data_IF_323315413561
#
_entry.id   IF_323315413561
#
_cell.length_a   1.000
_cell.length_b   1.000
_cell.length_c   1.000
_cell.angle_alpha   90.00
_cell.angle_beta   90.00
_cell.angle_gamma   90.00
#
_symmetry.space_group_name_H-M   'P 1'
#
loop_
_entity.id
_entity.type
_entity.pdbx_description
1 polymer ?
#
# COMPACT_ATOMS: atom_id res chain seq x y z
N UNK A 1 3.02 -19.85 21.66
CA UNK A 1 2.46 -19.04 22.45
C UNK A 1 1.39 -19.88 23.22
N UNK A 2 1.63 -20.14 24.47
CA UNK A 2 -0.44 -20.28 24.79
C UNK A 2 -0.71 -19.03 25.85
N UNK A 3 -1.93 -18.64 26.06
CA UNK A 3 -2.24 -17.32 26.63
C UNK A 3 -2.87 -18.32 27.54
N UNK A 4 -3.29 -18.69 28.83
CA UNK A 4 -3.60 -18.38 30.07
C UNK A 4 -4.49 -17.19 30.48
N UNK A 5 -6.24 -17.69 30.72
CA UNK A 5 -6.84 -16.93 31.84
C UNK A 5 -6.99 -17.23 32.98
N UNK A 6 -7.01 -17.09 33.90
CA UNK A 6 -7.40 -17.12 35.05
C UNK A 6 -8.56 -16.78 35.83
N UNK A 7 -10.00 -17.03 36.18
CA UNK A 7 -10.93 -16.68 36.87
C UNK A 7 -10.85 -17.09 37.86
N UNK A 8 -11.33 -16.25 39.30
CA UNK A 8 -11.68 -16.90 40.62
C UNK A 8 -13.20 -16.91 40.72
N UNK A 9 -13.92 -18.38 40.42
CA UNK A 9 -15.14 -18.69 41.05
C UNK A 9 -15.59 -18.51 42.77
N UNK A 10 -14.50 -19.46 42.89
CA UNK A 10 -14.46 -19.13 44.87
C UNK A 10 -13.19 -19.25 45.37
N UNK A 11 -12.99 -19.12 46.31
CA UNK A 11 -11.90 -19.17 47.35
C UNK A 11 -11.32 -20.84 46.76
N UNK A 12 -11.91 -21.64 46.67
CA UNK A 12 -11.41 -23.24 46.45
C UNK A 12 -11.48 -23.50 44.75
N UNK A 13 -12.07 -23.13 43.79
CA UNK A 13 -12.29 -23.61 42.50
C UNK A 13 -11.75 -22.25 41.74
N UNK A 14 -11.25 -22.49 41.19
CA UNK A 14 -9.66 -22.03 40.21
C UNK A 14 -9.82 -22.76 38.37
N UNK A 15 -10.70 -22.14 37.75
CA UNK A 15 -10.60 -22.30 36.48
C UNK A 15 -9.35 -21.66 35.77
N UNK A 16 -8.85 -22.84 35.34
CA UNK A 16 -7.64 -22.10 34.32
C UNK A 16 -7.93 -23.04 32.70
N UNK A 17 -8.03 -21.69 31.87
CA UNK A 17 -8.64 -22.21 30.51
C UNK A 17 -7.58 -21.60 29.36
N UNK A 18 -7.09 -22.87 28.70
CA UNK A 18 -6.14 -22.41 27.79
C UNK A 18 -6.26 -22.51 26.62
N UNK A 19 -6.08 -21.44 26.09
CA UNK A 19 -6.21 -20.67 24.73
C UNK A 19 -4.69 -21.40 23.83
N UNK A 20 -5.23 -22.45 23.09
CA UNK A 20 -3.82 -23.04 22.08
C UNK A 20 -3.82 -21.88 21.11
N UNK A 21 -2.87 -21.48 20.82
CA UNK A 21 -2.39 -20.73 19.29
C UNK A 21 -2.12 -21.89 17.85
N UNK A 22 -2.17 -23.03 18.41
CA UNK A 22 -2.13 -24.29 17.32
C UNK A 22 -2.61 -23.93 15.89
N UNK A 23 -4.43 -23.24 15.90
CA UNK A 23 -4.85 -22.83 14.89
C UNK A 23 -4.71 -21.21 14.65
N UNK A 24 -4.09 -20.32 15.12
CA UNK A 24 -4.58 -19.07 15.19
C UNK A 24 -4.38 -18.75 14.10
N UNK A 25 -3.11 -19.28 13.38
CA UNK A 25 -2.81 -18.83 11.98
C UNK A 25 -4.20 -18.46 11.13
N UNK A 26 -5.24 -20.18 11.24
CA UNK A 26 -5.56 -19.94 9.72
C UNK A 26 -7.33 -19.00 10.28
N UNK A 27 -7.82 -19.17 11.32
CA UNK A 27 -8.46 -17.88 12.30
C UNK A 27 -8.17 -16.54 12.06
N UNK A 28 -6.87 -16.50 12.32
CA UNK A 28 -6.44 -15.47 11.68
C UNK A 28 -6.37 -14.74 10.51
N UNK A 29 -6.26 -15.64 9.23
CA UNK A 29 -6.32 -15.22 8.37
C UNK A 29 -8.38 -15.40 7.70
N UNK A 30 -8.85 -16.12 8.37
CA UNK A 30 -10.17 -16.23 8.03
C UNK A 30 -11.08 -14.54 8.40
N UNK A 31 -10.84 -14.34 9.70
CA UNK A 31 -11.09 -13.04 10.52
C UNK A 31 -10.52 -11.95 9.48
N UNK A 32 -9.19 -11.81 9.06
CA UNK A 32 -8.48 -10.80 7.90
C UNK A 32 -9.96 -10.73 6.66
N UNK A 33 -9.54 -11.76 6.43
CA UNK A 33 -10.67 -12.24 5.25
C UNK A 33 -12.29 -11.39 5.26
N UNK A 34 -12.69 -11.75 6.51
CA UNK A 34 -13.74 -11.21 7.18
C UNK A 34 -14.01 -9.81 7.17
N UNK A 35 -12.76 -9.00 7.95
CA UNK A 35 -12.71 -7.61 7.77
C UNK A 35 -12.20 -6.82 6.32
N UNK A 36 -11.73 -7.46 5.66
CA UNK A 36 -11.64 -6.86 4.18
C UNK A 36 -12.91 -6.88 3.18
N UNK A 37 -13.86 -7.81 3.69
CA UNK A 37 -14.93 -7.70 2.86
C UNK A 37 -15.84 -6.50 4.00
N UNK A 38 -15.47 -6.05 5.00
CA UNK A 38 -16.36 -4.91 5.38
C UNK A 38 -15.67 -3.62 4.66
N UNK A 39 -14.39 -3.73 4.06
CA UNK A 39 -14.32 -2.37 3.11
C UNK A 39 -15.12 -2.14 2.21
N UNK A 40 -15.45 -0.86 1.84
CA UNK A 40 -16.05 -0.61 0.53
C UNK A 40 -15.60 -0.68 -0.82
N UNK A 41 -14.47 -1.77 -0.99
CA UNK A 41 -13.26 -1.83 -2.07
C UNK A 41 -13.00 -3.29 -1.54
N UNK A 42 -12.71 -3.94 -2.86
CA UNK A 42 -11.88 -5.40 -3.04
C UNK A 42 -10.21 -5.14 -3.30
N UNK A 43 -9.49 -6.25 -3.48
CA UNK A 43 -8.48 -6.05 -3.64
C UNK A 43 -8.15 -5.80 -5.23
N UNK A 44 -8.84 -6.12 -5.80
CA UNK A 44 -9.16 -5.95 -6.95
C UNK A 44 -9.10 -4.31 -7.66
N UNK A 45 -9.42 -3.41 -7.14
CA UNK A 45 -10.22 -2.22 -6.71
C UNK A 45 -8.83 -1.34 -6.83
N UNK A 46 -7.46 -2.15 -6.15
CA UNK A 46 -6.60 -1.23 -5.83
C UNK A 46 -5.38 -2.14 -6.34
N UNK A 47 -5.28 -3.17 -6.51
CA UNK A 47 -4.61 -3.74 -6.76
C UNK A 47 -3.43 -3.43 -7.78
N UNK A 48 -4.15 -2.74 -8.87
CA UNK A 48 -3.57 -1.73 -10.25
C UNK A 48 -3.82 -0.69 -9.78
N UNK A 49 -3.31 0.52 -9.00
CA UNK A 49 -3.62 1.54 -9.35
C UNK A 49 -2.64 3.02 -9.76
N UNK A 50 -3.26 3.58 -10.41
CA UNK A 50 -2.56 4.72 -10.97
C UNK A 50 -2.66 6.24 -10.27
N UNK A 51 -1.46 7.10 -9.73
CA UNK A 51 -1.81 7.88 -8.66
C UNK A 51 -1.64 9.37 -9.78
N UNK A 52 -1.94 10.33 -9.89
CA UNK A 52 -1.56 11.66 -10.69
C UNK A 52 -1.09 12.51 -9.74
N UNK A 53 -0.39 13.68 -10.41
CA UNK A 53 -0.31 14.84 -9.44
C UNK A 53 -1.44 15.63 -10.15
N UNK A 54 -1.06 17.08 -8.92
CA UNK A 54 -1.92 18.01 -9.36
C UNK A 54 -1.26 18.60 -10.36
N UNK A 55 -1.44 19.72 -11.30
CA UNK A 55 -0.67 20.87 -12.47
C UNK A 55 0.03 21.33 -11.73
N UNK A 56 1.75 21.67 -12.25
CA UNK A 56 2.67 21.82 -11.44
C UNK A 56 3.38 22.12 -9.80
N UNK A 57 2.50 20.72 -9.61
CA UNK A 57 2.79 20.42 -8.15
C UNK A 57 3.43 19.29 -7.80
N UNK A 58 3.75 18.96 -7.08
CA UNK A 58 4.53 17.65 -5.99
C UNK A 58 3.34 17.04 -5.11
N UNK A 59 2.47 17.75 -5.43
CA UNK A 59 0.91 16.99 -4.48
C UNK A 59 0.03 16.69 -5.39
N UNK A 60 -0.61 15.26 -4.83
CA UNK A 60 -1.41 14.46 -5.37
C UNK A 60 -2.94 14.62 -5.61
N UNK A 61 -3.57 14.46 -6.27
CA UNK A 61 -4.61 14.73 -6.71
C UNK A 61 -5.72 14.03 -5.66
N UNK A 62 -6.85 15.01 -5.23
CA UNK A 62 -7.78 14.22 -3.86
C UNK A 62 -8.23 13.22 -4.35
N UNK A 63 -8.43 12.58 -5.84
CA UNK A 63 -8.41 11.21 -5.83
C UNK A 63 -7.44 10.22 -5.80
N UNK A 64 -5.95 10.75 -6.10
CA UNK A 64 -5.10 10.43 -5.75
C UNK A 64 -4.84 9.70 -4.24
N UNK A 65 -4.78 10.59 -3.61
CA UNK A 65 -4.80 11.00 -1.83
C UNK A 65 -5.69 9.79 -1.07
N UNK A 66 -7.11 9.93 -1.68
CA UNK A 66 -7.85 8.87 -1.46
C UNK A 66 -7.51 7.64 -1.78
N UNK A 67 -6.75 7.12 -3.24
CA UNK A 67 -6.48 5.35 -3.39
C UNK A 67 -5.51 5.68 -2.58
N UNK A 68 -4.21 6.01 -2.21
CA UNK A 68 -3.23 5.96 -0.98
C UNK A 68 -3.67 5.46 0.49
N UNK A 69 -5.00 6.16 0.25
CA UNK A 69 -5.65 6.12 2.06
C UNK A 69 -6.53 4.47 1.75
N UNK A 70 -6.73 4.13 0.47
CA UNK A 70 -7.39 3.12 0.40
C UNK A 70 -6.54 2.15 0.82
N UNK A 71 -5.07 2.19 -0.16
CA UNK A 71 -3.94 0.91 0.24
C UNK A 71 -3.53 0.64 1.42
N UNK A 72 -3.04 1.57 2.11
CA UNK A 72 -2.61 1.53 3.38
C UNK A 72 -3.97 1.51 4.43
N UNK A 73 -4.83 1.30 4.56
CA UNK A 73 -5.74 0.86 5.56
C UNK A 73 -5.81 -0.74 4.39
N UNK A 74 -5.95 -1.25 3.56
CA UNK A 74 -6.00 -2.62 3.28
C UNK A 74 -4.12 -3.09 3.67
N UNK A 75 -3.48 -2.73 3.50
CA UNK A 75 -1.95 -3.10 3.63
C UNK A 75 -2.24 -3.62 4.95
N UNK A 76 -2.61 -3.05 6.02
CA UNK A 76 -2.65 -2.86 7.40
C UNK A 76 -3.36 -3.92 8.19
N UNK A 77 -4.44 -4.25 7.50
CA UNK A 77 -5.40 -5.17 7.27
C UNK A 77 -4.79 -6.55 6.85
N UNK A 78 -4.48 -6.68 6.04
CA UNK A 78 -3.55 -7.84 5.21
C UNK A 78 -2.17 -8.15 5.35
N UNK A 79 -1.56 -8.49 6.09
CA UNK A 79 -0.28 -8.42 6.23
C UNK A 79 0.43 -9.98 5.39
N UNK A 80 -0.53 -10.70 5.40
CA UNK A 80 0.09 -11.31 3.97
C UNK A 80 0.26 -11.72 2.41
N UNK A 81 0.17 -9.85 2.21
CA UNK A 81 0.14 -9.25 0.96
C UNK A 81 1.81 -9.73 0.50
N UNK A 82 2.45 -10.08 -0.28
CA UNK A 82 3.64 -10.24 -0.42
C UNK A 82 4.24 -9.06 -1.04
N UNK A 83 3.84 -8.33 -2.16
CA UNK A 83 4.69 -7.43 -2.60
C UNK A 83 3.63 -6.54 -2.52
N UNK A 84 4.51 -5.17 -2.76
CA UNK A 84 3.63 -3.59 -3.64
C UNK A 84 5.18 -3.16 -4.31
N UNK A 85 4.71 -2.73 -5.33
CA UNK A 85 5.78 -2.35 -6.22
C UNK A 85 5.39 -0.68 -6.90
N UNK A 86 6.10 -0.35 -6.65
CA UNK A 86 6.06 1.74 -6.71
C UNK A 86 6.94 2.05 -8.01
N UNK A 87 5.85 2.12 -8.74
CA UNK A 87 6.56 2.66 -10.01
C UNK A 87 6.56 4.27 -10.74
N UNK A 88 7.20 4.98 -10.18
CA UNK A 88 7.16 6.52 -10.66
C UNK A 88 7.55 6.79 -12.20
N UNK A 89 7.28 7.80 -12.85
CA UNK A 89 7.06 8.08 -13.98
C UNK A 89 6.68 10.30 -13.98
N UNK A 90 7.92 10.74 -15.04
CA UNK A 90 8.08 12.11 -15.38
C UNK A 90 6.79 12.25 -16.78
N UNK A 91 7.14 13.61 -17.25
CA UNK A 91 6.73 13.72 -18.79
C UNK A 91 7.90 14.05 -19.34
N UNK A 92 8.26 14.39 -20.36
CA UNK A 92 9.33 14.29 -21.41
C UNK A 92 10.47 15.97 -20.82
N UNK A 93 9.38 16.70 -20.01
CA UNK A 93 9.77 18.35 -19.75
C UNK A 93 11.28 18.53 -18.81
N UNK A 94 11.98 19.06 -19.14
CA UNK A 94 12.98 19.17 -18.78
C UNK A 94 14.58 18.37 -19.20
N UNK A 95 15.41 17.65 -18.04
CA UNK A 95 16.66 17.28 -18.22
C UNK A 95 16.64 15.83 -17.89
N UNK A 96 16.82 14.60 -18.92
CA UNK A 96 16.44 13.32 -18.62
C UNK A 96 17.17 12.75 -17.43
N UNK A 97 18.16 13.00 -16.58
CA UNK A 97 18.65 13.12 -15.79
C UNK A 97 17.58 13.63 -14.17
N UNK A 98 17.41 14.63 -14.27
CA UNK A 98 16.42 15.62 -13.01
C UNK A 98 15.21 14.96 -13.29
N UNK A 99 14.85 14.28 -14.37
CA UNK A 99 13.55 13.59 -14.29
C UNK A 99 13.63 12.05 -13.51
N UNK A 100 15.42 11.60 -13.93
CA UNK A 100 15.34 10.61 -13.32
C UNK A 100 15.51 10.38 -11.40
N UNK A 101 15.63 11.60 -11.12
CA UNK A 101 15.97 12.01 -10.19
C UNK A 101 14.24 12.17 -9.48
N UNK A 102 13.83 12.75 -10.00
CA UNK A 102 12.38 13.22 -9.65
C UNK A 102 11.67 12.32 -9.23
N UNK A 103 11.52 11.10 -10.47
CA UNK A 103 10.43 9.86 -10.29
C UNK A 103 11.01 8.91 -9.47
N UNK A 104 12.24 8.73 -9.10
CA UNK A 104 13.05 8.16 -8.11
C UNK A 104 12.42 8.63 -6.41
N UNK A 105 12.73 9.98 -6.59
CA UNK A 105 12.06 10.80 -5.07
C UNK A 105 10.74 10.37 -4.75
N UNK A 106 10.08 10.55 -5.97
CA UNK A 106 8.71 10.53 -5.59
C UNK A 106 8.23 8.99 -5.51
N UNK A 107 8.85 7.48 -6.21
CA UNK A 107 8.80 6.66 -5.67
C UNK A 107 9.20 6.12 -4.33
N UNK A 108 10.16 6.74 -3.76
CA UNK A 108 10.91 6.87 -2.37
C UNK A 108 9.66 7.60 -1.44
N UNK A 109 9.03 8.41 -1.72
CA UNK A 109 8.12 9.75 -0.98
C UNK A 109 7.13 8.31 -0.37
N UNK A 110 6.14 7.65 -1.48
CA UNK A 110 5.19 6.68 -1.19
C UNK A 110 5.71 5.65 -0.33
N UNK A 111 6.71 5.01 -0.75
CA UNK A 111 7.07 3.88 0.36
C UNK A 111 7.67 4.61 1.67
N UNK A 112 8.25 5.19 1.82
CA UNK A 112 8.65 6.22 3.28
C UNK A 112 7.17 6.20 3.83
N UNK A 113 6.06 6.36 3.31
CA UNK A 113 4.48 6.65 3.28
C UNK A 113 4.16 5.88 4.23
N UNK A 114 4.21 4.54 3.63
CA UNK A 114 3.55 3.19 3.68
C UNK A 114 4.56 2.33 5.00
N UNK A 115 5.83 2.87 4.87
CA UNK A 115 6.46 2.30 6.07
C UNK A 115 5.95 3.04 7.37
N UNK A 116 6.12 3.85 7.20
CA UNK A 116 5.59 5.26 8.70
C UNK A 116 4.21 4.62 8.60
N UNK A 117 3.65 4.03 7.66
CA UNK A 117 2.46 3.28 8.37
C UNK A 117 2.18 2.11 9.07
N UNK A 118 3.24 1.35 9.02
CA UNK A 118 3.52 0.12 9.47
C UNK A 118 3.71 -1.11 8.57
N UNK A 119 3.97 -0.56 7.25
CA UNK A 119 3.79 -1.71 6.78
C UNK A 119 5.86 -1.85 6.37
N UNK A 120 5.70 -3.41 6.14
CA UNK A 120 7.21 -4.01 6.41
C UNK A 120 8.19 -3.39 5.15
N UNK A 121 9.37 -2.46 5.31
CA UNK A 121 10.00 -2.16 3.92
C UNK A 121 10.37 -3.04 2.95
N UNK A 122 11.02 -4.59 3.49
CA UNK A 122 10.93 -5.91 2.98
C UNK A 122 9.74 -6.04 1.33
N UNK A 123 8.42 -5.38 1.93
CA UNK A 123 6.93 -5.52 1.09
C UNK A 123 7.25 -4.67 0.34
N UNK A 124 8.18 -3.48 -0.11
CA UNK A 124 7.77 -2.73 -1.03
C UNK A 124 8.87 -2.38 -1.56
N UNK A 125 8.95 -2.56 -2.77
CA UNK A 125 10.02 -2.06 -4.25
C UNK A 125 9.73 -1.26 -4.56
N UNK A 126 10.23 -0.17 -4.50
CA UNK A 126 10.06 1.56 -5.16
C UNK A 126 10.99 1.95 -6.38
N UNK A 127 10.32 2.40 -7.45
CA UNK A 127 11.48 2.50 -8.51
C UNK A 127 10.91 3.66 -9.45
N UNK A 128 12.01 4.81 -10.08
CA UNK A 128 11.35 5.51 -10.92
C UNK A 128 11.95 5.42 -12.11
N UNK A 129 11.90 6.06 -13.08
CA UNK A 129 11.73 5.64 -14.71
C UNK A 129 12.27 6.83 -15.51
N UNK A 130 11.85 7.97 -14.32
CA UNK A 130 12.02 9.07 -15.44
C UNK A 130 10.91 9.48 -16.33
N UNK A 131 11.22 9.67 -17.46
CA UNK A 131 10.42 9.95 -18.90
C UNK A 131 10.52 9.18 -19.66
N UNK A 132 10.48 7.17 -19.11
CA UNK A 132 10.28 6.52 -19.90
C UNK A 132 9.06 6.14 -19.95
N UNK A 133 8.17 5.53 -20.94
CA UNK A 133 7.40 4.33 -20.94
C UNK A 133 6.09 5.70 -20.99
N UNK A 134 5.82 6.41 -21.62
CA UNK A 134 5.42 7.58 -21.90
C UNK A 134 3.87 6.92 -22.35
N UNK A 135 2.61 6.83 -21.61
CA UNK A 135 1.19 6.59 -21.79
C UNK A 135 0.59 7.48 -22.39
N UNK A 136 0.91 8.90 -22.95
CA UNK A 136 0.51 10.01 -23.23
C UNK A 136 1.36 11.11 -24.23
N UNK A 137 0.76 11.59 -25.12
CA UNK A 137 1.47 12.62 -26.18
C UNK A 137 2.35 13.91 -25.29
N UNK A 138 3.17 14.02 -24.77
CA UNK A 138 4.00 15.53 -24.46
C UNK A 138 4.04 16.60 -25.12
N UNK A 139 2.99 17.02 -25.92
CA UNK A 139 3.08 17.88 -26.63
C UNK A 139 1.79 18.27 -25.99
N UNK A 140 1.07 17.84 -25.31
CA UNK A 140 -0.42 18.48 -24.68
C UNK A 140 -0.44 18.29 -23.41
N UNK A 141 -0.60 19.89 -22.71
CA UNK A 141 -0.69 19.88 -20.99
C UNK A 141 -1.37 18.61 -20.19
N UNK A 142 -2.22 17.78 -20.86
CA UNK A 142 -3.12 17.25 -20.70
C UNK A 142 -2.52 15.79 -20.55
N UNK A 143 -1.48 15.50 -21.65
CA UNK A 143 -0.89 14.35 -22.17
C UNK A 143 0.30 14.13 -21.06
N UNK A 144 0.92 15.24 -20.82
CA UNK A 144 2.18 15.32 -19.45
C UNK A 144 1.66 15.07 -18.32
N UNK A 145 0.26 16.19 -17.82
CA UNK A 145 -0.22 15.64 -17.00
C UNK A 145 -0.40 13.74 -16.65
N UNK A 146 -0.67 13.20 -17.71
CA UNK A 146 -1.29 11.80 -17.74
C UNK A 146 0.29 10.67 -17.56
N UNK A 147 1.45 11.48 -18.13
CA UNK A 147 2.63 10.91 -18.01
C UNK A 147 3.38 11.24 -16.17
N UNK A 148 2.75 12.04 -15.99
CA UNK A 148 3.68 12.12 -14.41
C UNK A 148 2.65 11.51 -13.49
N UNK A 149 2.77 10.30 -13.57
CA UNK A 149 1.80 9.48 -12.59
C UNK A 149 3.13 8.63 -12.08
N UNK A 150 2.21 7.71 -10.53
CA UNK A 150 3.10 6.62 -10.25
C UNK A 150 2.06 5.52 -10.34
N UNK A 151 2.36 4.27 -10.47
CA UNK A 151 2.06 3.08 -10.46
C UNK A 151 2.03 2.16 -9.35
N UNK A 152 1.26 1.96 -8.49
CA UNK A 152 0.94 1.19 -7.85
C UNK A 152 0.57 -0.18 -8.10
N UNK A 153 1.32 -1.59 -7.50
CA UNK A 153 0.98 -2.66 -8.05
C UNK A 153 0.90 -3.29 -6.90
N UNK A 154 -0.14 -4.37 -6.90
CA UNK A 154 0.24 -5.49 -5.30
C UNK A 154 0.06 -6.84 -6.02
N UNK A 155 0.63 -8.06 -5.48
CA UNK A 155 0.70 -9.35 -5.41
C UNK A 155 0.35 -9.74 -4.19
N UNK A 156 -0.81 -10.72 -4.27
CA UNK A 156 -0.75 -11.74 -3.46
C UNK A 156 -0.29 -12.79 -3.61
N UNK A 157 0.36 -14.07 -2.42
CA UNK A 157 0.93 -14.84 -2.56
C UNK A 157 -0.02 -16.05 -3.74
#
# INVERSE_FOLDING_TARGET
>A
PTFYYNDWYSEQDKISVGLSTARFKKAYRDFVSCVANLLNYSFDDISYTVLNYQSSSDKFTKASQRRIEMIREYLSLDPGLELVLIDAYSDSYGGRWSNLKLSERRAAKIRDYFVQNGIEVSRIEAKGYGEKRHISSNETTLGRGKNRRVVIQMQKP
#
